data_IF_192447854553
#
_entry.id   IF_192447854553
#
_cell.length_a   1.000
_cell.length_b   1.000
_cell.length_c   1.000
_cell.angle_alpha   90.00
_cell.angle_beta   90.00
_cell.angle_gamma   90.00
#
_symmetry.space_group_name_H-M   'P 1'
#
loop_
_entity.id
_entity.type
_entity.pdbx_description
1 polymer ?
#
# COMPACT_ATOMS: atom_id res chain seq x y z
N UNK A 1 -10.85 12.79 -29.20
CA UNK A 1 -11.08 12.34 -27.63
C UNK A 1 -10.42 12.67 -27.28
N UNK A 2 -11.29 13.43 -25.79
CA UNK A 2 -10.93 14.11 -24.96
C UNK A 2 -9.86 13.48 -23.91
N UNK A 3 -8.75 13.37 -23.56
CA UNK A 3 -8.05 12.81 -22.51
C UNK A 3 -8.16 13.54 -21.44
N UNK A 4 -8.59 12.77 -20.32
CA UNK A 4 -8.97 13.08 -18.80
C UNK A 4 -7.70 13.38 -18.23
N UNK A 5 -7.76 14.55 -17.28
CA UNK A 5 -6.27 14.38 -16.06
C UNK A 5 -7.08 13.42 -15.03
N UNK A 6 -5.43 12.90 -14.69
CA UNK A 6 -5.74 11.70 -13.47
C UNK A 6 -6.51 12.66 -12.60
N UNK A 7 -7.52 12.29 -11.84
CA UNK A 7 -8.09 12.78 -10.84
C UNK A 7 -7.39 13.07 -9.22
N UNK A 8 -6.04 12.13 -9.06
CA UNK A 8 -5.87 12.45 -7.93
C UNK A 8 -4.48 13.36 -8.45
N UNK A 9 -3.79 13.63 -9.74
CA UNK A 9 -3.14 14.00 -10.00
C UNK A 9 -3.20 15.05 -10.08
N UNK A 10 -4.35 16.28 -10.05
CA UNK A 10 -4.76 17.61 -10.33
C UNK A 10 -4.70 17.99 -8.83
N UNK A 11 -5.25 17.10 -7.72
CA UNK A 11 -5.38 17.70 -6.52
C UNK A 11 -4.12 17.36 -5.74
N UNK A 12 -2.85 17.00 -6.17
CA UNK A 12 -1.64 16.87 -5.71
C UNK A 12 -1.13 18.08 -5.01
N UNK A 13 -0.54 18.45 -4.04
CA UNK A 13 0.01 18.98 -3.64
C UNK A 13 -1.30 20.08 -2.78
N UNK A 14 -2.76 20.41 -3.35
CA UNK A 14 -3.53 20.90 -2.61
C UNK A 14 -4.67 19.82 -1.37
N UNK A 15 -4.75 18.74 -1.96
CA UNK A 15 -5.79 18.23 -1.02
C UNK A 15 -5.60 16.95 -1.08
N UNK A 16 -4.53 16.00 -2.09
CA UNK A 16 -4.01 14.73 -1.78
C UNK A 16 -2.20 15.01 -1.27
N UNK A 17 -2.06 14.18 -1.16
CA UNK A 17 -0.10 14.10 -1.18
C UNK A 17 0.15 13.03 -2.24
N UNK A 18 1.62 13.05 -2.60
CA UNK A 18 2.04 11.70 -2.87
C UNK A 18 1.91 10.16 -2.18
N UNK A 19 1.73 9.53 -2.91
CA UNK A 19 1.78 7.94 -2.64
C UNK A 19 3.13 7.45 -2.29
N UNK A 20 4.06 7.93 -2.56
CA UNK A 20 5.28 7.79 -2.75
C UNK A 20 6.17 8.91 -2.97
N UNK A 21 7.19 9.27 -1.78
CA UNK A 21 8.08 9.92 -1.33
C UNK A 21 9.72 9.76 -1.34
N UNK A 22 10.17 10.00 -2.30
CA UNK A 22 11.76 9.98 -2.44
C UNK A 22 12.24 10.98 -3.19
N UNK A 23 13.60 10.93 -3.63
CA UNK A 23 14.60 11.09 -4.30
C UNK A 23 15.23 10.66 -4.96
N UNK A 24 15.01 10.22 -6.40
CA UNK A 24 16.36 9.66 -6.60
C UNK A 24 17.36 10.31 -8.18
N UNK A 25 18.44 10.13 -8.29
CA UNK A 25 19.02 10.55 -9.52
C UNK A 25 18.72 9.50 -10.86
N UNK A 26 19.00 10.35 -11.84
CA UNK A 26 18.93 9.47 -12.98
C UNK A 26 19.08 7.81 -13.59
N UNK A 27 20.22 7.66 -12.66
CA UNK A 27 20.53 6.15 -12.72
C UNK A 27 19.72 5.20 -12.18
N UNK A 28 19.09 5.63 -10.32
CA UNK A 28 18.22 4.94 -9.52
C UNK A 28 16.92 5.38 -9.68
N UNK A 29 16.46 6.35 -11.05
CA UNK A 29 15.24 6.37 -10.60
C UNK A 29 14.06 5.83 -11.32
N UNK A 30 14.33 4.59 -12.09
CA UNK A 30 13.65 4.02 -12.81
C UNK A 30 13.53 2.77 -11.94
N UNK A 31 15.10 2.11 -11.43
CA UNK A 31 14.80 1.01 -10.38
C UNK A 31 14.10 0.75 -9.12
N UNK A 32 14.23 1.91 -8.57
CA UNK A 32 13.38 2.68 -7.73
C UNK A 32 11.94 2.31 -7.96
N UNK A 33 11.23 2.92 -9.19
CA UNK A 33 9.92 3.18 -9.13
C UNK A 33 9.53 1.33 -9.48
N UNK A 34 10.19 0.48 -10.04
CA UNK A 34 9.83 -0.62 -10.52
C UNK A 34 9.76 -1.35 -8.95
N UNK A 35 10.88 -1.41 -8.23
CA UNK A 35 10.81 -1.93 -6.45
C UNK A 35 9.43 -1.26 -6.02
N UNK A 36 8.82 -0.04 -5.97
CA UNK A 36 8.14 -0.07 -5.07
C UNK A 36 6.89 0.02 -6.05
N UNK A 37 6.60 -0.58 -7.06
CA UNK A 37 5.69 -1.38 -8.62
C UNK A 37 5.65 -2.96 -7.49
N UNK A 38 6.63 -3.37 -6.85
CA UNK A 38 6.58 -5.25 -6.73
C UNK A 38 6.36 -5.00 -5.01
N UNK A 39 6.50 -4.10 -4.86
CA UNK A 39 6.56 -3.74 -2.79
C UNK A 39 4.59 -3.91 -2.63
N UNK A 40 4.48 -2.52 -3.85
CA UNK A 40 3.10 -2.25 -3.77
C UNK A 40 1.66 -3.56 -3.75
N UNK A 41 2.21 -4.48 -5.30
CA UNK A 41 1.71 -5.34 -5.65
C UNK A 41 1.49 -6.95 -4.59
N UNK A 42 2.85 -6.99 -4.25
CA UNK A 42 3.11 -7.62 -2.90
C UNK A 42 2.17 -7.73 -2.16
N UNK A 43 2.39 -6.33 -1.15
CA UNK A 43 1.63 -5.93 -0.18
C UNK A 43 -0.23 -6.20 -0.23
N UNK A 44 -0.47 -5.80 -1.87
CA UNK A 44 -1.95 -5.94 -2.12
C UNK A 44 -3.01 -6.98 -2.06
N UNK A 45 -1.29 -8.17 -2.36
CA UNK A 45 -1.48 -9.42 -2.62
C UNK A 45 -1.84 -10.26 -1.54
N UNK A 46 -0.96 -9.91 -0.25
CA UNK A 46 -0.79 -10.34 1.01
C UNK A 46 -1.78 -10.03 1.92
N UNK A 47 -2.10 -8.68 1.59
CA UNK A 47 -2.99 -8.19 2.67
C UNK A 47 -4.42 -7.37 1.84
N UNK A 48 -5.00 -8.55 0.96
CA UNK A 48 -6.27 -8.60 0.16
C UNK A 48 -7.02 -8.37 1.44
N UNK A 49 -7.28 -9.39 2.36
CA UNK A 49 -8.11 -9.47 3.19
C UNK A 49 -8.25 -8.37 4.43
N UNK A 50 -7.29 -7.43 4.49
CA UNK A 50 -7.07 -6.68 5.92
C UNK A 50 -7.46 -5.03 5.41
N UNK A 51 -8.62 -4.94 4.25
CA UNK A 51 -8.48 -3.68 4.11
C UNK A 51 -8.08 -2.67 3.89
N UNK A 52 -6.85 -2.81 3.02
CA UNK A 52 -5.83 -1.81 3.26
C UNK A 52 -6.48 -0.90 2.09
N UNK A 53 -6.30 0.32 2.47
CA UNK A 53 -6.90 1.38 1.46
C UNK A 53 -5.50 2.35 0.53
N UNK A 54 -4.25 2.17 1.26
CA UNK A 54 -3.25 3.37 0.88
C UNK A 54 -2.26 2.84 1.71
N UNK A 55 -1.33 2.36 0.56
CA UNK A 55 0.31 2.01 1.13
C UNK A 55 1.00 3.28 0.41
N UNK A 56 1.72 4.11 1.40
CA UNK A 56 2.99 5.13 1.46
C UNK A 56 3.90 4.82 1.48
N UNK A 57 4.95 5.38 0.67
CA UNK A 57 6.27 4.65 0.38
C UNK A 57 7.50 5.98 0.72
N UNK A 58 8.26 6.07 1.68
CA UNK A 58 9.00 7.05 2.21
C UNK A 58 10.48 6.55 2.15
N UNK A 59 11.70 6.98 0.95
CA UNK A 59 12.67 6.72 1.00
C UNK A 59 13.54 7.76 1.51
N UNK A 60 14.09 7.41 2.68
CA UNK A 60 15.33 8.69 3.13
C UNK A 60 16.98 7.95 2.67
N UNK A 61 17.72 8.70 2.31
CA UNK A 61 19.19 8.08 2.18
C UNK A 61 19.25 6.61 1.54
N UNK A 62 19.57 5.85 2.65
CA UNK A 62 19.60 4.30 3.13
C UNK A 62 18.22 3.26 3.34
N UNK A 63 17.37 4.44 4.02
CA UNK A 63 16.11 4.07 5.18
C UNK A 63 14.94 3.78 3.91
N UNK A 64 13.84 2.67 3.79
CA UNK A 64 12.72 3.12 3.62
C UNK A 64 11.91 2.95 4.40
N UNK A 65 11.30 3.93 4.46
CA UNK A 65 9.46 3.60 5.46
C UNK A 65 8.42 3.79 4.95
N UNK A 66 7.73 2.51 5.10
CA UNK A 66 6.31 2.21 4.51
C UNK A 66 4.80 1.97 5.36
N UNK A 67 4.32 2.98 5.33
CA UNK A 67 2.85 3.49 5.68
C UNK A 67 2.07 2.28 5.30
N UNK A 68 1.39 1.64 5.67
CA UNK A 68 0.30 0.91 5.68
C UNK A 68 -1.15 1.24 6.14
N UNK A 69 -2.32 2.13 5.50
CA UNK A 69 -3.39 2.44 5.81
C UNK A 69 -4.66 1.48 5.82
N UNK A 70 -4.96 0.93 7.02
CA UNK A 70 -6.02 -0.15 7.29
C UNK A 70 -6.66 0.15 7.94
N UNK A 71 -7.84 -0.59 7.44
CA UNK A 71 -9.28 -0.66 8.32
C UNK A 71 -9.07 -1.73 9.58
N UNK A 72 -8.08 -2.72 9.40
CA UNK A 72 -8.07 -3.74 10.59
C UNK A 72 -6.85 -4.08 10.71
N UNK A 73 -6.05 -3.13 11.60
CA UNK A 73 -4.50 -3.55 11.19
C UNK A 73 -4.39 -4.39 12.20
N UNK A 74 -5.35 -4.72 13.15
CA UNK A 74 -4.98 -6.86 13.71
C UNK A 74 -4.72 -7.79 12.94
N UNK A 75 -5.03 -7.62 12.21
CA UNK A 75 -4.64 -8.69 10.93
C UNK A 75 -3.75 -8.40 9.99
N UNK A 76 -3.20 -7.21 10.16
CA UNK A 76 -1.75 -6.78 9.48
C UNK A 76 -0.35 -7.21 10.25
N UNK A 77 -0.79 -6.81 11.84
CA UNK A 77 0.59 -7.35 12.77
C UNK A 77 0.27 -8.56 13.14
N UNK A 78 -0.80 -9.66 13.09
CA UNK A 78 -0.94 -10.89 13.48
C UNK A 78 -0.63 -10.73 15.41
N UNK A 79 -0.49 -12.32 15.25
CA UNK A 79 -0.34 -12.30 17.02
C UNK A 79 1.14 -11.68 17.45
N UNK A 80 1.66 -11.07 18.48
CA UNK A 80 2.34 -11.05 19.08
C UNK A 80 3.71 -9.80 17.80
N UNK A 81 2.96 -9.65 16.96
CA UNK A 81 3.68 -8.92 15.55
C UNK A 81 4.46 -9.61 14.95
N UNK A 82 4.39 -11.29 14.85
CA UNK A 82 4.97 -12.00 13.78
C UNK A 82 4.86 -12.20 12.73
N UNK A 83 3.41 -11.65 11.99
CA UNK A 83 3.26 -11.47 10.71
C UNK A 83 3.49 -10.87 10.21
N UNK A 84 3.97 -9.07 10.91
CA UNK A 84 4.21 -8.16 10.37
C UNK A 84 5.97 -7.90 10.21
N UNK A 85 6.67 -8.74 11.00
CA UNK A 85 8.30 -8.91 10.99
C UNK A 85 8.40 -9.70 9.71
N UNK A 86 7.21 -11.02 9.51
CA UNK A 86 7.75 -11.64 8.19
C UNK A 86 7.39 -10.78 6.98
N UNK A 87 6.10 -9.71 7.21
CA UNK A 87 6.26 -8.68 5.94
C UNK A 87 7.40 -8.03 5.71
N UNK A 88 8.08 -7.64 6.97
CA UNK A 88 9.68 -7.15 7.01
C UNK A 88 10.39 -7.41 5.96
N UNK A 89 10.31 -8.71 6.47
CA UNK A 89 11.79 -9.36 6.05
C UNK A 89 11.64 -9.66 4.06
N UNK A 90 10.17 -10.01 4.25
CA UNK A 90 10.19 -9.62 2.72
C UNK A 90 9.94 -8.86 1.65
N UNK A 91 9.36 -7.53 2.47
CA UNK A 91 9.83 -6.41 1.69
C UNK A 91 10.86 -5.77 1.43
N UNK A 92 12.13 -6.57 2.42
CA UNK A 92 13.39 -5.48 2.87
C UNK A 92 14.11 -6.83 1.43
N UNK A 93 13.57 -7.81 1.43
CA UNK A 93 14.04 -9.05 0.16
C UNK A 93 14.21 -8.11 -1.38
N UNK A 94 12.42 -7.56 -1.26
CA UNK A 94 12.52 -6.81 -2.59
C UNK A 94 12.93 -5.84 -2.71
N UNK A 95 13.19 -4.84 -1.83
CA UNK A 95 13.89 -3.74 -1.29
C UNK A 95 15.66 -4.32 -2.11
N UNK A 96 15.33 -5.21 -1.94
CA UNK A 96 17.32 -4.90 -2.11
C UNK A 96 18.02 -4.83 -0.89
N UNK A 97 17.12 -4.51 0.35
CA UNK A 97 17.90 -3.90 1.44
C UNK A 97 18.35 -4.70 2.95
N UNK A 98 18.37 -4.38 3.64
CA UNK A 98 18.67 -5.22 4.91
C UNK A 98 17.31 -4.67 5.94
N UNK A 99 16.87 -5.89 6.73
CA UNK A 99 15.42 -5.84 7.35
C UNK A 99 15.52 -4.97 8.14
N UNK A 100 16.73 -3.88 8.93
CA UNK A 100 17.02 -2.67 10.04
C UNK A 100 16.61 -2.11 9.23
N UNK A 101 16.68 -1.50 8.04
CA UNK A 101 16.74 -0.66 6.97
C UNK A 101 15.13 -0.23 6.60
N UNK A 102 14.43 -1.06 6.87
CA UNK A 102 12.92 -0.95 6.04
C UNK A 102 12.25 -0.92 7.51
N UNK A 103 11.10 -0.39 7.49
CA UNK A 103 10.34 0.23 8.38
C UNK A 103 8.83 0.00 7.82
N UNK A 104 8.46 -0.70 8.61
CA UNK A 104 6.25 -0.90 8.27
C UNK A 104 5.99 -0.39 9.41
N UNK A 105 5.65 0.66 9.05
CA UNK A 105 4.50 1.81 9.62
C UNK A 105 2.80 1.53 9.63
N UNK A 106 1.61 0.87 10.21
CA UNK A 106 0.87 1.14 10.54
C UNK A 106 -0.48 1.95 11.16
N UNK A 107 -1.38 2.26 9.92
CA UNK A 107 -2.14 3.51 10.34
C UNK A 107 -3.40 2.98 10.30
N UNK A 108 -4.24 3.23 10.86
CA UNK A 108 -5.89 2.76 11.72
C UNK A 108 -6.54 3.95 10.34
N UNK A 109 -7.56 3.61 9.60
CA UNK A 109 -8.46 3.85 9.07
C UNK A 109 -9.46 4.32 9.90
N UNK A 110 -10.08 5.35 10.54
CA UNK A 110 -10.91 6.15 11.84
C UNK A 110 -12.29 5.65 11.38
N UNK A 111 -12.40 6.03 9.85
CA UNK A 111 -13.63 5.86 9.18
C UNK A 111 -13.87 5.56 7.94
N UNK A 112 -13.64 3.97 7.98
CA UNK A 112 -13.45 3.05 6.89
C UNK A 112 -15.10 2.97 5.86
N UNK A 113 -15.79 3.69 6.13
CA UNK A 113 -16.80 3.86 5.76
C UNK A 113 -16.77 5.56 4.25
N UNK A 114 -15.79 5.85 4.92
CA UNK A 114 -15.85 7.35 4.03
C UNK A 114 -14.72 6.98 2.83
N UNK A 115 -13.90 5.68 2.62
CA UNK A 115 -12.64 5.58 2.02
C UNK A 115 -13.36 4.94 0.54
N UNK A 116 -12.73 5.48 -0.27
CA UNK A 116 -13.18 5.08 -1.27
C UNK A 116 -12.89 3.86 -1.79
N UNK A 117 -11.95 3.31 -1.43
CA UNK A 117 -11.50 2.43 -1.93
C UNK A 117 -11.90 1.46 -1.42
N UNK A 118 -11.92 1.42 0.17
CA UNK A 118 -12.35 -0.08 1.16
C UNK A 118 -14.34 0.06 0.22
N UNK A 119 -14.44 1.20 0.27
CA UNK A 119 -16.37 0.65 0.14
C UNK A 119 -16.21 0.09 -1.36
N UNK A 120 -15.50 0.31 -2.47
CA UNK A 120 -14.94 -0.73 -3.78
C UNK A 120 -14.67 -1.87 -3.49
N UNK A 121 -13.55 -2.19 -2.56
CA UNK A 121 -13.52 -3.46 -2.56
C UNK A 121 -14.70 -4.14 -2.00
N UNK A 122 -15.18 -3.87 -0.63
CA UNK A 122 -16.83 -3.91 -0.23
C UNK A 122 -17.95 -4.71 -1.12
N UNK A 123 -17.91 -3.70 -1.82
CA UNK A 123 -18.71 -4.11 -3.57
C UNK A 123 -17.99 -5.38 -4.19
N UNK A 124 -17.02 -5.33 -4.35
CA UNK A 124 -16.56 -5.97 -5.21
C UNK A 124 -16.73 -7.47 -4.67
N UNK A 125 -16.70 -7.65 -3.14
CA UNK A 125 -16.75 -8.41 -2.16
C UNK A 125 -18.28 -9.33 -2.23
N UNK A 126 -18.63 -8.10 -2.04
CA UNK A 126 -20.31 -8.75 -2.41
C UNK A 126 -21.00 -9.32 -3.72
N UNK A 127 -20.10 -8.38 -4.78
CA UNK A 127 -20.72 -9.30 -6.22
C UNK A 127 -20.18 -10.77 -6.48
N UNK A 128 -18.60 -10.91 -6.08
CA UNK A 128 -17.98 -11.99 -5.91
C UNK A 128 -19.02 -13.41 -5.09
N UNK A 129 -19.34 -12.55 -3.68
CA UNK A 129 -20.56 -13.88 -3.27
C UNK A 129 -21.89 -13.86 -3.48
N UNK A 130 -22.25 -13.29 -4.21
CA UNK A 130 -23.70 -13.13 -5.28
C UNK A 130 -23.41 -14.11 -5.79
N UNK A 131 -22.21 -13.65 -7.22
CA UNK A 131 -22.00 -14.68 -8.11
C UNK A 131 -22.22 -16.11 -7.63
N UNK A 132 -21.30 -16.44 -6.73
CA UNK A 132 -21.27 -17.80 -6.01
C UNK A 132 -22.70 -18.41 -5.62
N UNK A 133 -23.79 -17.77 -5.32
CA UNK A 133 -24.83 -17.72 -4.48
C UNK A 133 -25.94 -18.11 -5.83
N UNK A 134 -25.73 -17.85 -7.00
CA UNK A 134 -26.67 -17.89 -7.74
C UNK A 134 -26.09 -19.04 -8.82
N UNK A 135 -25.19 -19.90 -8.28
CA UNK A 135 -25.08 -21.17 -8.54
C UNK A 135 -25.46 -22.06 -7.64
#
# INVERSE_FOLDING_TARGET
MGQKVNPIGIRLGITRDWTSKWYAGSKTFASNIHTDYLVRKFLAKKLADASVSRIHIERAARRANITIHTARPGLVIGKKGEDIEKLRAAVAKILGMTVQDVRLNIAEIRKPELDAKLVAEGIAQQLEKDRKSVV
#
